data_IF_668802661444
#
_entry.id   IF_668802661444
#
_cell.length_a   1.000
_cell.length_b   1.000
_cell.length_c   1.000
_cell.angle_alpha   90.00
_cell.angle_beta   90.00
_cell.angle_gamma   90.00
#
_symmetry.space_group_name_H-M   'P 1'
#
loop_
_entity.id
_entity.type
_entity.pdbx_description
1 polymer ?
#
# COMPACT_ATOMS: atom_id res chain seq x y z
N UNK A 1 -1.68 14.31 -13.95
CA UNK A 1 -1.82 14.24 -14.85
C UNK A 1 -2.40 15.43 -15.80
N UNK A 2 -2.50 16.61 -14.93
CA UNK A 2 -2.43 17.69 -15.68
C UNK A 2 -1.99 18.76 -16.39
N UNK A 3 -0.25 18.43 -15.76
CA UNK A 3 0.73 19.53 -15.96
C UNK A 3 0.83 19.98 -17.57
N UNK A 4 0.63 18.95 -18.77
CA UNK A 4 0.68 19.38 -19.92
C UNK A 4 -0.40 20.25 -20.07
N UNK A 5 -1.60 20.39 -19.88
CA UNK A 5 -3.12 21.02 -19.98
C UNK A 5 -2.78 22.60 -19.78
N UNK A 6 -1.86 22.30 -17.88
CA UNK A 6 -1.71 23.86 -17.05
C UNK A 6 -0.33 24.85 -18.20
N UNK A 7 0.43 23.92 -18.76
CA UNK A 7 1.79 24.35 -19.29
C UNK A 7 0.70 25.06 -20.71
N UNK A 8 -0.10 24.54 -21.12
CA UNK A 8 -0.64 25.06 -22.81
C UNK A 8 -1.25 26.48 -22.51
N UNK A 9 -2.55 25.82 -21.21
CA UNK A 9 -3.31 26.76 -20.86
C UNK A 9 -2.87 28.26 -20.53
N UNK A 10 -1.35 28.20 -19.62
CA UNK A 10 -1.16 29.38 -19.41
C UNK A 10 -0.02 30.03 -20.87
N UNK A 11 0.24 29.45 -21.79
CA UNK A 11 1.20 30.46 -22.22
C UNK A 11 2.27 30.06 -22.71
N UNK A 12 2.59 28.92 -21.60
CA UNK A 12 4.39 28.82 -20.88
C UNK A 12 5.13 28.66 -21.81
N UNK A 13 6.01 29.12 -22.34
CA UNK A 13 6.75 28.47 -23.74
C UNK A 13 8.49 28.03 -23.18
N UNK A 14 8.85 28.63 -21.51
CA UNK A 14 9.91 28.33 -21.40
C UNK A 14 10.08 26.86 -21.29
N UNK A 15 11.49 26.43 -20.53
CA UNK A 15 11.97 25.62 -20.21
C UNK A 15 11.26 24.95 -18.69
N UNK A 16 11.08 23.63 -18.35
CA UNK A 16 10.91 23.20 -16.80
C UNK A 16 11.23 22.26 -16.49
N UNK A 17 11.24 22.03 -15.50
CA UNK A 17 11.27 20.97 -14.40
C UNK A 17 10.16 20.05 -13.64
N UNK A 18 9.80 18.78 -13.44
CA UNK A 18 8.97 18.28 -12.62
C UNK A 18 10.17 18.42 -10.98
N UNK A 19 9.75 19.33 -10.55
CA UNK A 19 10.38 19.04 -9.40
C UNK A 19 10.23 18.21 -7.89
N UNK A 20 9.00 17.39 -7.97
CA UNK A 20 7.99 16.31 -7.46
C UNK A 20 7.35 15.65 -8.20
N UNK A 21 7.16 13.87 -7.87
CA UNK A 21 6.80 13.25 -8.92
C UNK A 21 7.03 11.72 -7.94
N UNK A 22 5.98 11.08 -8.23
CA UNK A 22 5.83 9.99 -7.29
C UNK A 22 4.57 8.74 -7.22
N UNK A 23 4.12 8.55 -6.44
CA UNK A 23 3.15 7.34 -5.88
C UNK A 23 2.25 8.27 -6.51
N UNK A 24 0.60 7.83 -6.08
CA UNK A 24 -0.35 8.53 -5.78
C UNK A 24 -0.54 8.62 -4.24
N UNK A 25 -0.72 10.19 -4.43
CA UNK A 25 -1.40 10.94 -2.89
C UNK A 25 -2.02 9.87 -1.79
N UNK A 26 -2.29 9.78 -0.42
CA UNK A 26 -3.09 9.36 0.21
C UNK A 26 -4.31 10.20 0.13
N UNK A 27 -4.39 11.17 -0.32
CA UNK A 27 -5.82 11.82 -0.45
C UNK A 27 -6.42 11.92 -2.04
N UNK A 28 -5.88 11.57 -2.41
CA UNK A 28 -6.15 11.02 -3.62
C UNK A 28 -6.43 9.24 -4.18
N UNK A 29 -6.28 8.59 -2.95
CA UNK A 29 -6.60 7.18 -3.00
C UNK A 29 -8.06 6.50 -2.77
N UNK A 30 -8.54 5.64 -3.51
CA UNK A 30 -9.70 5.16 -2.74
C UNK A 30 -10.03 4.77 -1.56
N UNK A 31 -10.92 5.11 -0.78
CA UNK A 31 -10.95 4.60 0.20
C UNK A 31 -11.78 3.02 0.84
N UNK A 32 -11.52 2.48 1.89
CA UNK A 32 -12.67 1.68 2.49
C UNK A 32 -14.11 2.49 2.93
N UNK A 33 -14.48 1.38 3.73
CA UNK A 33 -16.10 1.84 3.78
C UNK A 33 -16.23 2.44 4.90
N UNK A 34 -14.96 2.81 5.82
CA UNK A 34 -14.81 3.49 7.27
C UNK A 34 -13.67 4.82 6.92
N UNK A 35 -13.60 4.56 5.64
CA UNK A 35 -12.27 6.16 5.23
C UNK A 35 -10.93 6.23 5.50
N UNK A 36 -10.35 4.80 4.88
CA UNK A 36 -8.69 4.69 5.43
C UNK A 36 -8.55 4.11 3.88
N UNK A 37 -7.28 5.40 3.48
CA UNK A 37 -6.85 5.03 2.30
C UNK A 37 -6.18 3.78 1.89
N UNK A 38 -6.52 3.27 0.43
CA UNK A 38 -5.93 2.38 -0.11
C UNK A 38 -4.25 2.35 -0.51
N UNK A 39 -3.78 2.02 0.02
CA UNK A 39 -2.12 1.83 -0.74
C UNK A 39 -2.03 1.21 -1.85
N UNK A 40 -1.13 1.53 -3.01
CA UNK A 40 -0.97 0.41 -3.89
C UNK A 40 0.15 -0.29 -3.29
N UNK A 41 0.22 -1.70 -3.72
CA UNK A 41 0.94 -2.25 -3.53
C UNK A 41 2.57 -2.05 -4.19
N UNK A 42 3.57 -2.99 -3.91
CA UNK A 42 4.84 -1.82 -4.57
C UNK A 42 5.06 -2.18 -5.98
N UNK A 43 4.75 -2.92 -6.53
CA UNK A 43 4.46 -2.89 -8.11
C UNK A 43 3.27 -2.38 -9.06
N UNK A 44 2.26 -2.55 -8.28
CA UNK A 44 1.56 -1.16 -8.71
C UNK A 44 1.87 0.41 -8.96
N UNK A 45 2.55 0.29 -7.77
CA UNK A 45 3.40 1.72 -7.59
C UNK A 45 4.52 2.12 -9.05
N UNK A 46 5.23 0.52 -8.89
CA UNK A 46 5.92 0.94 -9.66
C UNK A 46 5.90 1.08 -11.31
N UNK A 47 4.80 0.65 -11.87
CA UNK A 47 3.99 0.81 -12.77
C UNK A 47 3.58 2.04 -12.90
N UNK A 48 2.52 2.97 -11.87
CA UNK A 48 2.41 3.91 -12.03
C UNK A 48 3.83 4.87 -12.14
N UNK A 49 4.89 4.81 -11.55
CA UNK A 49 6.38 5.29 -11.72
C UNK A 49 6.66 5.52 -13.29
N UNK A 50 6.36 4.25 -13.94
CA UNK A 50 6.49 4.01 -14.71
C UNK A 50 6.13 4.63 -16.26
N UNK A 51 4.33 4.78 -15.99
CA UNK A 51 3.58 5.32 -17.06
C UNK A 51 4.01 6.99 -16.77
N UNK A 52 3.91 7.40 -15.43
CA UNK A 52 4.42 9.18 -15.14
C UNK A 52 5.58 9.57 -16.18
N UNK A 53 6.61 8.49 -16.00
CA UNK A 53 8.13 8.98 -16.19
C UNK A 53 7.55 9.07 -17.83
N UNK A 54 7.27 8.25 -18.53
CA UNK A 54 7.11 8.14 -20.39
C UNK A 54 6.06 8.93 -20.33
N UNK A 55 4.78 9.23 -19.96
CA UNK A 55 3.57 9.98 -20.49
C UNK A 55 4.02 11.39 -20.30
N UNK A 56 4.11 11.64 -19.40
CA UNK A 56 4.61 13.06 -18.93
C UNK A 56 5.73 14.11 -19.03
N UNK A 57 6.93 13.18 -18.67
CA UNK A 57 8.22 13.06 -18.39
C UNK A 57 8.66 13.42 -19.96
N UNK A 58 9.03 11.98 -20.19
CA UNK A 58 10.03 12.13 -21.79
C UNK A 58 9.29 12.12 -22.83
N UNK A 59 8.20 12.34 -22.61
CA UNK A 59 6.96 12.43 -23.77
C UNK A 59 7.07 13.96 -23.83
N UNK A 60 7.53 15.02 -23.52
CA UNK A 60 7.52 16.33 -23.33
C UNK A 60 9.10 16.62 -23.85
N UNK A 61 10.00 16.57 -25.17
CA UNK A 61 11.29 17.00 -25.20
C UNK A 61 11.59 17.75 -25.41
N UNK A 62 10.88 18.72 -25.75
CA UNK A 62 10.56 20.60 -26.29
C UNK A 62 10.77 21.43 -25.14
N UNK A 63 10.58 20.98 -23.76
CA UNK A 63 10.32 21.70 -22.67
C UNK A 63 10.22 21.35 -21.03
N UNK A 64 10.24 19.77 -21.29
CA UNK A 64 10.77 19.47 -19.58
C UNK A 64 12.57 18.82 -20.05
N UNK A 65 12.97 19.82 -18.97
CA UNK A 65 14.56 19.50 -18.81
C UNK A 65 15.05 18.66 -18.31
N UNK A 66 14.46 18.42 -16.84
CA UNK A 66 14.59 17.29 -15.83
C UNK A 66 13.05 17.02 -15.09
N UNK A 67 13.25 15.99 -13.98
CA UNK A 67 12.43 15.55 -13.18
C UNK A 67 13.23 15.14 -11.87
N UNK A 68 12.58 15.20 -10.87
CA UNK A 68 13.10 14.64 -9.49
C UNK A 68 11.90 14.13 -9.01
N UNK A 69 12.39 12.57 -8.60
CA UNK A 69 11.31 11.39 -8.13
C UNK A 69 11.01 11.71 -6.24
N UNK A 70 10.01 11.86 -6.27
CA UNK A 70 9.89 12.01 -4.73
C UNK A 70 9.96 10.70 -3.82
N UNK A 71 11.19 11.33 -2.85
CA UNK A 71 11.08 10.12 -1.39
C UNK A 71 11.98 9.31 -2.01
N UNK A 72 13.35 9.36 -2.17
CA UNK A 72 14.47 7.93 -1.96
C UNK A 72 14.14 7.52 -0.94
N UNK A 73 14.20 7.83 0.12
CA UNK A 73 14.42 7.22 1.62
C UNK A 73 13.05 6.84 1.97
N UNK A 74 12.61 6.31 3.25
CA UNK A 74 11.21 5.98 3.72
C UNK A 74 11.06 7.40 4.41
N UNK A 75 9.85 7.17 4.56
CA UNK A 75 8.79 8.41 5.57
C UNK A 75 7.87 7.88 5.79
N UNK A 76 7.60 8.06 6.91
CA UNK A 76 6.27 7.40 7.61
C UNK A 76 5.12 8.33 7.18
N UNK A 77 4.06 8.23 6.39
CA UNK A 77 3.08 8.85 6.06
C UNK A 77 1.93 7.86 5.62
N UNK A 78 0.80 7.81 6.63
CA UNK A 78 -0.33 6.76 6.55
C UNK A 78 0.91 5.52 6.74
N UNK A 79 1.58 5.31 5.93
CA UNK A 79 2.08 3.70 6.05
C UNK A 79 3.40 4.30 6.21
N UNK A 80 4.38 3.04 6.34
CA UNK A 80 5.63 3.29 6.18
C UNK A 80 6.42 3.00 4.46
N UNK A 81 5.44 2.57 4.02
CA UNK A 81 5.71 2.09 2.93
C UNK A 81 5.25 2.69 1.88
N UNK A 82 4.25 4.32 2.11
CA UNK A 82 3.58 5.09 0.96
C UNK A 82 4.06 5.07 0.06
N UNK A 83 4.95 6.00 0.27
CA UNK A 83 5.89 6.88 -0.89
C UNK A 83 7.54 6.38 -1.35
N UNK A 84 8.06 6.28 -0.19
CA UNK A 84 9.67 5.47 -0.29
C UNK A 84 9.93 4.76 -1.18
N UNK A 85 11.01 4.87 -2.41
CA UNK A 85 11.24 4.24 -3.52
C UNK A 85 12.40 2.87 -3.04
N UNK A 86 12.62 3.43 -1.54
CA UNK A 86 13.92 2.52 -0.62
C UNK A 86 13.27 2.33 0.76
N UNK A 87 13.12 1.11 1.17
CA UNK A 87 12.38 1.03 2.13
C UNK A 87 13.45 1.61 3.34
N UNK A 88 12.70 1.39 5.23
CA UNK A 88 13.49 1.89 5.79
C UNK A 88 15.14 0.75 6.26
N UNK A 89 15.19 -0.33 6.10
CA UNK A 89 15.92 -1.10 6.28
C UNK A 89 17.01 -1.25 4.39
N UNK A 90 16.98 -0.29 3.79
CA UNK A 90 17.76 -0.02 2.70
C UNK A 90 17.43 -0.87 1.61
N UNK A 91 16.58 -1.75 1.85
CA UNK A 91 15.90 -2.62 0.46
C UNK A 91 15.43 -1.59 -0.54
N UNK A 92 15.35 -2.14 -1.73
CA UNK A 92 14.92 -1.61 -3.45
C UNK A 92 13.64 -2.38 -3.12
N UNK A 93 12.78 -0.89 -3.92
CA UNK A 93 11.93 -1.57 -4.21
C UNK A 93 11.48 -1.71 -5.89
N UNK A 94 10.78 -1.97 -6.24
CA UNK A 94 10.52 -2.27 -7.74
C UNK A 94 10.37 -1.07 -8.24
N UNK A 95 10.06 0.18 -7.53
CA UNK A 95 10.02 1.46 -8.50
C UNK A 95 10.96 2.13 -8.63
N UNK A 96 12.47 1.55 -7.31
CA UNK A 96 13.81 1.94 -7.85
C UNK A 96 14.49 1.72 -8.74
N UNK A 97 14.15 -0.13 -8.93
CA UNK A 97 14.40 -0.25 -10.09
C UNK A 97 13.91 -0.12 -11.76
N UNK A 98 12.63 0.32 -11.66
CA UNK A 98 12.26 1.33 -12.18
C UNK A 98 12.45 2.40 -12.96
N UNK A 99 12.73 3.04 -11.99
CA UNK A 99 13.94 4.36 -12.19
C UNK A 99 15.06 4.06 -12.60
N UNK A 100 16.05 3.30 -12.23
CA UNK A 100 17.13 2.83 -13.10
C UNK A 100 16.71 2.23 -14.37
N UNK A 101 15.96 1.51 -14.85
CA UNK A 101 15.82 1.31 -16.15
C UNK A 101 15.71 2.30 -16.76
N UNK A 102 14.26 3.24 -16.64
CA UNK A 102 13.56 4.57 -17.01
C UNK A 102 15.37 5.32 -17.28
N UNK A 103 16.62 5.56 -17.03
CA UNK A 103 17.95 6.24 -17.01
C UNK A 103 18.50 5.36 -17.67
N UNK A 104 18.75 3.84 -17.69
CA UNK A 104 20.18 3.47 -18.34
C UNK A 104 19.49 2.76 -19.78
N UNK A 105 18.21 2.60 -19.66
CA UNK A 105 17.98 1.30 -20.51
C UNK A 105 17.79 0.00 -20.18
N UNK A 106 18.54 -0.17 -18.92
CA UNK A 106 18.59 -1.73 -18.64
C UNK A 106 18.17 -1.68 -16.70
N UNK A 107 17.70 -3.01 -17.40
CA UNK A 107 17.50 -4.01 -15.79
C UNK A 107 18.42 -4.32 -14.91
N UNK A 108 18.33 -4.22 -13.64
CA UNK A 108 19.06 -4.84 -12.50
C UNK A 108 19.63 -6.16 -12.99
N UNK A 109 20.74 -7.16 -12.51
CA UNK A 109 20.35 -8.87 -12.68
C UNK A 109 19.34 -9.40 -11.76
N UNK A 110 19.47 -9.00 -10.73
CA UNK A 110 18.23 -9.54 -9.31
C UNK A 110 17.23 -8.74 -9.45
N UNK A 111 16.24 -9.01 -9.97
CA UNK A 111 14.70 -8.22 -10.38
C UNK A 111 14.14 -8.05 -8.67
N UNK A 112 13.68 -7.29 -8.18
CA UNK A 112 12.55 -7.29 -7.44
C UNK A 112 11.33 -8.44 -7.60
N UNK A 113 10.62 -8.95 -6.29
CA UNK A 113 9.99 -9.88 -6.66
C UNK A 113 8.89 -9.23 -6.79
N UNK A 114 7.56 -9.70 -7.81
CA UNK A 114 6.63 -8.93 -8.53
C UNK A 114 5.40 -9.54 -7.44
N UNK A 115 4.47 -8.26 -6.92
CA UNK A 115 3.30 -8.37 -6.18
C UNK A 115 2.23 -8.42 -7.27
N UNK A 116 0.78 -9.67 -7.20
CA UNK A 116 0.07 -9.32 -7.87
C UNK A 116 -1.15 -9.52 -7.15
N UNK A 117 -1.03 -9.34 -5.89
CA UNK A 117 -2.10 -9.92 -4.91
C UNK A 117 -1.95 -9.73 -3.50
N UNK A 118 -2.52 -9.50 -2.55
CA UNK A 118 -2.85 -9.74 -1.18
C UNK A 118 -4.12 -9.78 -0.49
N UNK A 119 -4.90 -10.88 0.09
CA UNK A 119 -6.23 -11.14 0.60
C UNK A 119 -5.96 -11.87 2.08
N UNK A 120 -7.07 -11.43 2.70
CA UNK A 120 -7.56 -11.31 4.20
C UNK A 120 -8.75 -12.16 3.70
N UNK A 121 -8.56 -14.24 3.86
CA UNK A 121 -9.95 -14.81 4.10
C UNK A 121 -10.62 -14.53 2.56
N UNK A 122 -9.68 -14.15 1.93
CA UNK A 122 -10.05 -14.28 0.01
C UNK A 122 -10.47 -12.77 -0.02
N UNK A 123 -10.64 -11.69 0.50
CA UNK A 123 -11.01 -10.35 0.49
C UNK A 123 -9.85 -9.59 0.24
N UNK A 124 -10.25 -9.02 -0.71
CA UNK A 124 -8.56 -7.90 -0.99
C UNK A 124 -9.09 -6.50 -0.20
N UNK A 125 -7.96 -5.35 -0.12
CA UNK A 125 -7.79 -4.05 -0.05
C UNK A 125 -9.35 -3.68 -0.29
N UNK A 126 -9.62 -3.42 -1.57
CA UNK A 126 -11.07 -3.05 -2.03
C UNK A 126 -12.36 -3.41 -1.80
N UNK A 127 -11.82 -4.68 -0.89
CA UNK A 127 -13.45 -4.96 -0.25
C UNK A 127 -13.70 -4.83 1.18
N UNK A 128 -12.83 -3.96 1.76
CA UNK A 128 -13.01 -3.36 3.03
C UNK A 128 -13.28 -4.11 3.76
N UNK A 129 -11.97 -4.61 4.31
CA UNK A 129 -12.08 -6.16 5.68
C UNK A 129 -11.99 -6.17 6.68
N UNK A 130 -13.62 -6.86 6.85
CA UNK A 130 -14.04 -6.43 8.27
C UNK A 130 -13.54 -7.31 9.21
N UNK A 131 -13.10 -7.61 10.20
CA UNK A 131 -13.17 -8.96 11.22
C UNK A 131 -13.30 -8.93 12.35
N UNK A 132 -13.58 -10.34 13.27
CA UNK A 132 -14.12 -10.01 14.39
C UNK A 132 -13.07 -10.63 15.07
N UNK A 133 -12.66 -9.80 16.51
CA UNK A 133 -12.24 -9.88 17.34
C UNK A 133 -11.82 -11.66 18.18
N UNK A 134 -10.60 -11.91 17.84
CA UNK A 134 -9.98 -13.13 18.21
C UNK A 134 -10.63 -14.34 17.61
N UNK A 135 -11.04 -14.43 16.10
CA UNK A 135 -11.10 -15.05 15.17
C UNK A 135 -9.93 -14.98 14.19
N UNK A 136 -9.68 -16.61 14.05
CA UNK A 136 -8.53 -17.17 13.12
C UNK A 136 -9.17 -16.23 11.82
N UNK A 137 -7.79 -15.96 11.11
CA UNK A 137 -7.76 -15.30 9.89
C UNK A 137 -6.71 -15.94 9.14
N UNK A 138 -7.03 -16.01 7.43
CA UNK A 138 -5.55 -16.33 6.81
C UNK A 138 -5.21 -15.08 5.60
N UNK A 139 -4.22 -15.04 5.59
CA UNK A 139 -3.48 -13.96 5.07
C UNK A 139 -3.09 -14.84 3.26
N UNK A 140 -3.13 -14.06 2.44
CA UNK A 140 -2.30 -14.84 1.16
C UNK A 140 -2.03 -13.76 1.05
N UNK A 141 -0.68 -13.86 0.16
CA UNK A 141 0.28 -12.77 -0.80
C UNK A 141 0.53 -13.59 -2.14
N UNK A 142 0.46 -13.12 -3.56
CA UNK A 142 0.78 -13.79 -4.69
C UNK A 142 2.11 -12.85 -5.38
N UNK A 143 2.78 -14.00 -5.62
CA UNK A 143 4.30 -13.10 -5.65
C UNK A 143 4.77 -14.31 -6.88
N UNK A 144 5.03 -13.07 -8.29
CA UNK A 144 5.89 -13.32 -9.05
C UNK A 144 7.51 -13.43 -9.17
N UNK A 145 8.60 -14.54 -9.03
CA UNK A 145 9.72 -13.90 -8.33
C UNK A 145 10.60 -14.09 -10.10
N UNK A 146 10.71 -13.60 -10.31
CA UNK A 146 11.43 -13.21 -11.74
C UNK A 146 13.08 -13.82 -11.96
N UNK A 147 13.77 -13.63 -11.08
CA UNK A 147 14.71 -13.86 -10.81
C UNK A 147 14.95 -14.96 -9.82
N UNK A 148 14.00 -15.88 -9.28
CA UNK A 148 13.77 -17.16 -8.85
C UNK A 148 15.24 -17.11 -8.03
N UNK A 149 15.02 -16.25 -7.09
CA UNK A 149 15.47 -16.29 -5.63
C UNK A 149 14.96 -16.86 -4.54
N UNK A 150 15.68 -17.16 -3.39
CA UNK A 150 15.36 -17.52 -2.52
C UNK A 150 14.74 -16.64 -1.67
N UNK A 151 13.13 -16.63 -1.37
CA UNK A 151 12.21 -15.45 -0.60
C UNK A 151 12.11 -15.73 1.04
N UNK A 152 12.12 -14.28 1.51
CA UNK A 152 11.62 -14.64 2.75
C UNK A 152 10.79 -13.58 3.25
N UNK A 153 9.24 -13.74 4.04
CA UNK A 153 8.26 -13.27 3.99
C UNK A 153 8.50 -12.62 5.78
N UNK A 154 8.46 -11.26 5.80
CA UNK A 154 7.57 -10.49 7.52
C UNK A 154 6.09 -10.30 7.12
N UNK A 155 5.56 -10.89 8.03
CA UNK A 155 4.52 -10.04 8.53
C UNK A 155 4.06 -8.85 9.19
N UNK A 156 3.43 -8.22 9.46
CA UNK A 156 3.01 -7.36 10.51
C UNK A 156 1.91 -6.98 10.84
N UNK A 157 1.24 -6.71 12.06
CA UNK A 157 -0.22 -5.95 12.04
C UNK A 157 0.06 -4.70 12.82
N UNK A 158 -0.05 -3.57 12.44
CA UNK A 158 -0.13 -2.57 12.71
C UNK A 158 -1.03 -1.80 13.30
N UNK A 159 -1.36 -0.68 13.82
CA UNK A 159 -2.45 0.02 14.13
C UNK A 159 -2.76 0.83 13.55
N UNK A 160 -3.71 1.56 12.89
CA UNK A 160 -3.76 2.82 12.11
C UNK A 160 -3.60 4.21 12.56
N UNK A 161 -2.68 4.91 11.83
CA UNK A 161 -2.52 6.40 12.10
C UNK A 161 -3.69 7.03 12.93
N UNK A 162 -3.89 7.76 14.41
CA UNK A 162 -4.71 8.16 15.17
C UNK A 162 -4.92 9.53 13.99
N UNK A 163 -6.52 9.73 14.02
CA UNK A 163 -6.59 10.63 12.73
C UNK A 163 -6.01 12.20 13.74
N UNK A 164 -5.91 11.99 14.79
CA UNK A 164 -5.99 13.21 15.31
C UNK A 164 -4.18 13.79 15.33
N UNK A 165 -3.64 13.02 14.72
CA UNK A 165 -1.95 13.05 14.68
C UNK A 165 -2.21 13.13 13.04
N UNK A 166 -2.67 12.22 11.82
CA UNK A 166 -2.71 12.53 10.52
C UNK A 166 -2.34 14.09 9.63
N UNK A 167 -1.18 13.37 9.31
CA UNK A 167 -0.61 15.07 8.71
C UNK A 167 -1.50 14.89 7.44
N UNK A 168 -1.14 16.40 6.94
CA UNK A 168 -2.10 16.44 5.21
C UNK A 168 -0.79 17.11 3.94
N UNK A 169 0.55 16.05 4.31
CA UNK A 169 1.42 15.91 3.67
C UNK A 169 2.36 16.74 4.42
N UNK A 170 3.51 16.63 4.63
CA UNK A 170 5.00 16.91 4.64
C UNK A 170 5.41 17.02 6.26
N UNK A 171 4.31 17.17 6.95
CA UNK A 171 4.65 17.18 8.79
C UNK A 171 5.61 15.83 9.08
N UNK A 172 5.71 15.54 10.36
CA UNK A 172 6.13 14.11 11.23
C UNK A 172 4.89 13.85 11.28
N UNK A 173 4.88 12.41 11.34
CA UNK A 173 3.55 11.59 11.62
C UNK A 173 4.21 10.16 12.68
N UNK A 174 4.09 10.14 13.55
CA UNK A 174 4.66 9.11 14.43
C UNK A 174 4.32 7.77 13.49
N UNK A 175 4.63 6.85 13.84
CA UNK A 175 4.88 5.45 13.23
C UNK A 175 4.03 4.89 14.42
N UNK A 176 2.80 4.04 13.59
CA UNK A 176 2.34 3.73 14.76
C UNK A 176 2.98 1.98 15.31
N UNK A 177 2.32 1.32 16.41
CA UNK A 177 2.67 -0.03 17.21
C UNK A 177 2.62 -0.73 16.41
N UNK A 178 3.49 -1.78 16.26
CA UNK A 178 3.77 -2.72 15.46
C UNK A 178 2.67 -4.22 16.66
N UNK A 179 1.44 -4.59 16.83
CA UNK A 179 1.29 -5.09 17.78
C UNK A 179 1.34 -6.98 17.47
N UNK A 180 1.57 -7.15 16.51
CA UNK A 180 1.44 -8.40 16.30
C UNK A 180 2.76 -8.64 14.80
N UNK A 181 4.08 -9.44 14.96
CA UNK A 181 4.66 -9.90 13.64
C UNK A 181 4.84 -11.55 13.74
N UNK A 182 4.78 -11.94 12.37
CA UNK A 182 5.79 -13.08 12.13
C UNK A 182 6.55 -12.67 11.10
N UNK A 183 7.71 -13.61 11.23
CA UNK A 183 9.18 -13.36 10.47
C UNK A 183 10.19 -14.86 11.04
N UNK A 184 9.73 -15.23 11.43
CA UNK A 184 10.25 -16.63 11.63
C UNK A 184 10.82 -17.81 10.48
N UNK A 185 11.57 -18.28 10.26
CA UNK A 185 12.54 -19.16 8.99
C UNK A 185 11.05 -19.72 8.15
N UNK A 186 10.46 -20.35 9.02
CA UNK A 186 9.30 -20.61 8.55
C UNK A 186 7.97 -19.83 7.75
N UNK A 187 7.92 -18.87 8.02
CA UNK A 187 6.97 -17.51 7.00
C UNK A 187 6.99 -17.94 6.03
N UNK A 188 5.99 -17.76 5.18
CA UNK A 188 5.76 -18.21 4.08
C UNK A 188 4.09 -17.29 3.32
N UNK A 189 4.22 -17.21 1.88
CA UNK A 189 3.04 -16.58 1.45
C UNK A 189 1.87 -16.79 1.92
N UNK A 190 1.45 -17.31 2.85
CA UNK A 190 0.01 -17.54 3.46
C UNK A 190 0.51 -18.56 5.01
N UNK A 191 -0.21 -17.22 5.89
CA UNK A 191 -0.19 -17.22 7.18
C UNK A 191 -1.44 -17.52 7.76
N UNK A 192 -1.44 -17.98 8.61
CA UNK A 192 -2.93 -17.73 10.24
C UNK A 192 -2.63 -16.65 11.09
N UNK A 193 -3.52 -15.80 11.93
CA UNK A 193 -3.06 -15.15 12.43
C UNK A 193 -4.49 -14.69 13.41
N UNK A 194 -4.46 -14.18 14.69
CA UNK A 194 -5.47 -14.14 15.06
C UNK A 194 -5.61 -12.43 15.02
N UNK A 195 -7.40 -12.61 14.77
CA UNK A 195 -8.05 -10.89 14.82
C UNK A 195 -7.57 -10.39 15.76
N UNK A 196 -6.94 -8.61 16.02
CA UNK A 196 -6.59 -8.22 17.44
C UNK A 196 -7.70 -7.66 18.17
N UNK A 197 -7.56 -6.95 19.30
CA UNK A 197 -9.04 -6.49 19.75
C UNK A 197 -9.93 -5.35 18.32
N UNK A 198 -10.97 -4.88 19.55
CA UNK A 198 -11.15 -4.26 18.27
C UNK A 198 -11.10 -2.96 18.01
N UNK A 199 -10.83 -2.57 17.01
CA UNK A 199 -10.28 -1.23 16.67
C UNK A 199 -9.65 -1.22 14.92
N UNK A 200 -9.18 0.17 13.99
CA UNK A 200 -8.43 -0.11 13.19
C UNK A 200 -7.17 -0.47 12.89
N UNK A 201 -6.63 -1.36 11.83
CA UNK A 201 -5.69 -1.94 11.78
C UNK A 201 -4.74 -2.04 10.30
N UNK A 202 -3.40 -2.38 10.06
CA UNK A 202 -3.19 -2.69 8.48
C UNK A 202 -2.43 -3.90 9.04
N UNK A 203 -2.63 -5.00 8.06
CA UNK A 203 -1.74 -6.19 7.68
C UNK A 203 -0.94 -5.92 6.88
N UNK A 204 0.64 -5.45 7.18
CA UNK A 204 1.20 -5.77 6.22
C UNK A 204 1.97 -6.67 5.94
N UNK A 205 2.98 -6.81 4.58
CA UNK A 205 3.44 -8.42 4.08
C UNK A 205 4.74 -7.79 3.65
N UNK A 206 6.09 -7.74 3.89
CA UNK A 206 7.14 -7.80 3.24
C UNK A 206 8.34 -8.94 2.87
N UNK A 207 8.42 -9.31 1.11
CA UNK A 207 8.78 -10.17 0.84
C UNK A 207 10.40 -9.75 -0.06
N UNK A 208 11.07 -9.94 0.71
CA UNK A 208 13.00 -9.57 0.52
C UNK A 208 13.21 -11.03 -0.13
N UNK A 209 14.42 -10.97 -0.83
CA UNK A 209 15.46 -11.47 -1.34
C UNK A 209 16.72 -11.49 -0.70
N UNK A 210 18.06 -12.36 -1.58
CA UNK A 210 19.39 -11.92 -0.73
C UNK A 210 19.94 -11.02 -1.52
N UNK A 211 19.67 -10.46 -2.31
CA UNK A 211 20.21 -9.40 -3.05
C UNK A 211 19.40 -7.84 -3.03
N UNK A 212 19.14 -7.75 -1.37
CA UNK A 212 19.21 -6.10 -0.83
C UNK A 212 17.22 -5.58 -1.78
N UNK A 213 16.71 -6.39 -2.11
CA UNK A 213 15.04 -6.32 -2.71
C UNK A 213 13.75 -6.73 -2.25
N UNK A 214 12.85 -5.55 -1.70
CA UNK A 214 11.72 -6.06 -1.44
C UNK A 214 10.54 -5.78 -2.13
N UNK A 215 9.33 -6.21 -1.97
CA UNK A 215 8.08 -6.10 -2.79
C UNK A 215 7.48 -5.96 -0.99
N UNK A 216 6.20 -5.38 -1.21
CA UNK A 216 5.27 -4.82 -0.26
C UNK A 216 4.14 -4.50 -0.76
N UNK A 217 3.33 -5.15 0.26
CA UNK A 217 1.64 -4.83 0.30
C UNK A 217 0.87 -4.68 1.55
N UNK A 218 -0.06 -3.74 1.69
CA UNK A 218 -0.95 -4.22 2.75
C UNK A 218 -2.20 -3.88 2.50
N UNK A 219 -3.26 -4.62 3.65
CA UNK A 219 -4.49 -4.30 3.32
C UNK A 219 -5.18 -3.49 5.19
N UNK A 220 -6.35 -2.37 4.52
CA UNK A 220 -6.61 -2.31 5.91
C UNK A 220 -7.80 -2.98 6.92
N UNK A 221 -7.91 -3.08 8.36
CA UNK A 221 -8.74 -4.06 8.84
C UNK A 221 -9.59 -3.24 9.52
N UNK A 222 -11.24 -3.37 9.62
CA UNK A 222 -11.69 -2.96 10.95
C UNK A 222 -11.96 -4.34 11.70
N UNK A 223 -11.47 -4.43 12.52
CA UNK A 223 -11.68 -5.52 13.87
C UNK A 223 -13.27 -5.10 14.80
N UNK A 224 -13.90 -5.70 14.95
CA UNK A 224 -15.52 -5.57 15.48
C UNK A 224 -15.17 -6.11 17.12
N UNK A 225 -15.64 -6.19 17.62
CA UNK A 225 -15.92 -6.67 19.09
C UNK A 225 -16.83 -7.90 18.71
N UNK A 226 -16.74 -9.17 19.49
CA UNK A 226 -17.60 -10.40 19.03
C UNK A 226 -19.03 -9.61 20.38
N UNK A 227 -18.93 -8.92 21.13
CA UNK A 227 -19.99 -8.35 21.55
C UNK A 227 -20.75 -7.52 20.87
N UNK A 228 -20.34 -6.84 20.05
CA UNK A 228 -21.57 -5.61 19.00
C UNK A 228 -21.90 -6.56 17.94
N UNK A 229 -21.11 -7.65 17.04
CA UNK A 229 -21.60 -8.47 16.41
C UNK A 229 -22.96 -9.26 16.69
N UNK A 230 -22.58 -9.88 18.00
CA UNK A 230 -23.60 -10.33 19.00
C UNK A 230 -25.25 -9.74 18.82
N UNK A 231 -24.72 -8.26 19.30
CA UNK A 231 -25.81 -7.76 19.51
C UNK A 231 -26.67 -7.43 18.73
N UNK A 232 -26.43 -7.16 17.29
CA UNK A 232 -26.59 -6.49 15.63
C UNK A 232 -27.44 -7.78 15.42
N UNK A 233 -26.64 -8.83 15.75
CA UNK A 233 -27.71 -10.34 15.02
C UNK A 233 -28.64 -10.32 15.87
N UNK A 234 -28.59 -10.71 16.92
CA UNK A 234 -30.26 -10.14 18.33
C UNK A 234 -31.29 -9.57 17.71
N UNK A 235 -30.81 -8.28 17.91
CA UNK A 235 -31.63 -6.68 17.20
C UNK A 235 -31.87 -7.31 15.87
N UNK A 236 -31.48 -7.35 14.26
CA UNK A 236 -32.19 -7.39 13.42
C UNK A 236 -33.06 -8.87 13.54
N UNK A 237 -32.76 -9.78 14.22
CA UNK A 237 -33.51 -11.04 14.52
C UNK A 237 -35.39 -10.69 14.96
N UNK A 238 -35.07 -9.67 15.82
CA UNK A 238 -35.66 -8.96 16.54
C UNK A 238 -36.99 -8.45 15.82
N UNK A 239 -36.33 -7.28 14.64
CA UNK A 239 -36.60 -6.66 13.76
C UNK A 239 -37.61 -7.80 12.74
N UNK A 240 -37.34 -8.86 12.52
CA UNK A 240 -37.55 -9.59 11.52
C UNK A 240 -38.86 -10.25 12.35
N UNK A 241 -38.46 -10.29 13.58
CA UNK A 241 -39.87 -10.82 13.90
C UNK A 241 -41.19 -10.02 14.12
N UNK A 242 -40.33 -8.96 14.36
CA UNK A 242 -41.47 -7.62 14.21
C UNK A 242 -41.87 -7.45 13.05
N UNK A 243 -41.89 -7.90 11.55
CA UNK A 243 -42.21 -7.45 10.42
C UNK A 243 -42.92 -8.64 10.11
N UNK A 244 -42.51 -9.99 10.74
CA UNK A 244 -43.15 -11.09 10.53
C UNK A 244 -44.61 -11.12 11.36
N UNK A 245 -44.46 -10.35 11.70
CA UNK A 245 -45.95 -10.55 13.05
C UNK A 245 -46.72 -9.43 12.30
N UNK A 246 -46.53 -8.38 11.46
CA UNK A 246 -47.48 -7.12 10.93
C UNK A 246 -47.93 -7.52 9.81
N UNK A 247 -47.68 -8.86 9.28
CA UNK A 247 -48.05 -9.68 7.48
C UNK A 247 -48.78 -10.25 7.94
#
# INVERSE_FOLDING_TARGET
DQLPRFLSESGYQGAYTVSEWGATGHWEAPCTDWGRPLEANSTDKANDYKNRYLDYIAADTKQCIGSFVFLWGQKQERTPTWYGVILENAKNTESAQVMQYLWTGEWPEYRVPSMSGLTINGLRAQDSVHLIEGNVCQAKVIIENPSNQALTYRWEIMAEVDKSVESDGGDFEPSPEVIWSDSSDNSAANIEFAAPSAGEYRLFVYVEDSHNNAATANVPILVKSAADVSFMGAMLDRLKRYFAISA
#
